data_IF_139404310825
#
_entry.id   IF_139404310825
#
_cell.length_a   1.000
_cell.length_b   1.000
_cell.length_c   1.000
_cell.angle_alpha   90.00
_cell.angle_beta   90.00
_cell.angle_gamma   90.00
#
_symmetry.space_group_name_H-M   'P 1'
#
loop_
_entity.id
_entity.type
_entity.pdbx_description
1 polymer ?
#
# COMPACT_ATOMS: atom_id res chain seq x y z
N UNK A 1 7.14 21.43 27.18
CA UNK A 1 8.28 20.85 26.13
C UNK A 1 8.04 22.75 25.37
N UNK A 2 8.50 23.54 25.38
CA UNK A 2 8.89 24.90 24.34
C UNK A 2 9.24 24.40 23.17
N UNK A 3 8.59 24.76 22.12
CA UNK A 3 8.82 25.20 20.42
C UNK A 3 9.80 25.65 20.59
N UNK A 4 10.94 25.14 19.42
CA UNK A 4 12.22 25.46 19.71
C UNK A 4 12.27 26.91 18.73
N UNK A 5 12.77 27.81 19.52
CA UNK A 5 12.48 29.31 19.20
C UNK A 5 13.20 29.52 17.94
N UNK A 6 11.79 29.77 16.77
CA UNK A 6 12.20 30.22 15.72
C UNK A 6 11.20 29.58 14.62
N UNK A 7 10.75 28.33 15.22
CA UNK A 7 9.75 27.56 14.35
C UNK A 7 8.66 28.41 13.70
N UNK A 8 8.80 28.81 12.37
CA UNK A 8 7.54 29.83 11.69
C UNK A 8 6.47 28.84 11.98
N UNK A 9 5.27 28.74 12.50
CA UNK A 9 4.43 27.94 12.13
C UNK A 9 3.66 28.19 10.92
N UNK A 10 3.88 29.13 10.48
CA UNK A 10 3.34 28.98 8.91
C UNK A 10 3.77 28.43 7.64
N UNK A 11 5.42 28.44 8.13
CA UNK A 11 6.17 27.35 6.98
C UNK A 11 6.13 25.45 7.68
N UNK A 12 5.41 25.35 8.67
CA UNK A 12 4.65 24.23 9.33
C UNK A 12 3.69 23.67 8.26
N UNK A 13 2.72 24.25 8.60
CA UNK A 13 1.45 24.65 8.07
C UNK A 13 1.15 24.20 6.34
N UNK A 14 2.71 24.95 5.86
CA UNK A 14 2.76 24.72 4.46
C UNK A 14 3.51 23.23 4.53
N UNK A 15 4.28 22.78 5.44
CA UNK A 15 4.59 21.39 5.06
C UNK A 15 3.43 20.41 5.62
N UNK A 16 2.58 20.61 6.27
CA UNK A 16 1.70 19.72 6.63
C UNK A 16 1.10 19.52 5.23
N UNK A 17 0.36 20.95 4.87
CA UNK A 17 -0.29 20.56 3.58
C UNK A 17 0.25 20.00 2.46
N UNK A 18 2.09 19.94 2.42
CA UNK A 18 2.48 18.91 1.69
C UNK A 18 2.58 17.81 1.67
N UNK A 19 2.77 17.46 2.92
CA UNK A 19 2.70 15.66 3.45
C UNK A 19 1.12 15.16 3.36
N UNK A 20 0.51 16.21 3.72
CA UNK A 20 -1.41 15.76 3.39
C UNK A 20 -1.21 15.13 2.22
N UNK A 21 -0.66 16.20 1.23
CA UNK A 21 -0.86 16.00 -0.35
C UNK A 21 -0.17 14.63 -0.91
N UNK A 22 0.94 14.41 -0.25
CA UNK A 22 2.02 13.33 -0.77
C UNK A 22 1.17 12.35 -0.32
N UNK A 23 0.50 12.06 0.97
CA UNK A 23 -0.02 10.89 1.09
C UNK A 23 -0.90 10.67 0.35
N UNK A 24 -1.98 11.73 0.36
CA UNK A 24 -3.35 11.60 0.11
C UNK A 24 -3.05 11.34 -1.70
N UNK A 25 -2.08 11.60 -2.37
CA UNK A 25 -1.75 11.02 -3.66
C UNK A 25 -1.21 9.97 -3.88
N UNK A 26 -0.38 9.33 -2.94
CA UNK A 26 -0.23 7.87 -2.49
C UNK A 26 -1.34 6.93 -2.83
N UNK A 27 -2.46 7.45 -2.12
CA UNK A 27 -3.78 6.78 -1.52
C UNK A 27 -4.13 6.83 -2.98
N UNK A 28 -4.25 7.86 -3.96
CA UNK A 28 -5.35 7.72 -5.48
C UNK A 28 -4.08 6.55 -6.14
N UNK A 29 -2.84 6.60 -6.21
CA UNK A 29 -2.15 5.90 -6.83
C UNK A 29 -1.99 4.54 -6.38
N UNK A 30 -2.56 4.29 -5.35
CA UNK A 30 -2.88 3.00 -4.89
C UNK A 30 -3.81 2.14 -5.07
N UNK A 31 -5.38 3.31 -5.19
CA UNK A 31 -6.41 2.80 -5.39
C UNK A 31 -6.68 2.53 -6.90
N UNK A 32 -5.69 3.53 -8.07
CA UNK A 32 -5.54 2.74 -9.93
C UNK A 32 -4.83 1.81 -10.05
N UNK A 33 -4.00 0.91 -8.54
CA UNK A 33 -3.16 0.15 -8.60
C UNK A 33 -3.74 -1.12 -8.71
N UNK A 34 -4.89 -0.98 -7.98
CA UNK A 34 -5.74 -2.18 -7.66
C UNK A 34 -6.79 -2.23 -8.17
N UNK A 35 -7.56 -1.26 -9.25
CA UNK A 35 -7.77 -1.39 -10.33
C UNK A 35 -7.25 -2.15 -11.82
N UNK A 36 -5.92 -1.81 -11.68
CA UNK A 36 -5.24 -2.35 -13.07
C UNK A 36 -4.67 -3.90 -12.60
N UNK A 37 -4.79 -4.03 -11.64
CA UNK A 37 -4.07 -5.58 -10.85
C UNK A 37 -4.87 -6.52 -11.49
N UNK A 38 -4.80 -7.15 -12.33
CA UNK A 38 -5.21 -8.71 -12.83
C UNK A 38 -4.70 -10.03 -13.00
N UNK A 39 -5.02 -10.76 -12.68
CA UNK A 39 -4.34 -12.35 -12.56
C UNK A 39 -5.17 -12.80 -13.56
N UNK A 40 -4.53 -13.86 -14.95
CA UNK A 40 -5.11 -14.47 -16.21
C UNK A 40 -5.56 -15.68 -15.22
N UNK A 41 -6.72 -15.99 -15.57
CA UNK A 41 -8.21 -17.02 -14.29
C UNK A 41 -7.54 -18.88 -15.33
N UNK A 42 -7.04 -18.70 -16.30
CA UNK A 42 -7.25 -20.01 -16.98
C UNK A 42 -5.62 -20.51 -16.77
N UNK A 43 -5.56 -21.81 -16.71
CA UNK A 43 -4.59 -22.95 -16.81
C UNK A 43 -4.36 -22.78 -17.99
N UNK A 44 -2.70 -22.39 -18.16
CA UNK A 44 -2.17 -22.21 -19.52
C UNK A 44 -1.84 -23.24 -20.31
N UNK A 45 -2.78 -24.86 -20.34
CA UNK A 45 -3.16 -25.78 -21.29
C UNK A 45 -3.72 -25.61 -22.74
N UNK A 46 -4.69 -24.31 -21.89
CA UNK A 46 -5.45 -23.55 -23.29
C UNK A 46 -5.01 -22.35 -23.69
N UNK A 47 -3.85 -22.18 -24.68
CA UNK A 47 -3.35 -21.03 -25.31
C UNK A 47 -3.62 -19.62 -24.18
N UNK A 48 -2.92 -18.31 -24.05
CA UNK A 48 -2.37 -17.33 -23.84
C UNK A 48 -4.09 -15.94 -24.15
N UNK A 49 -4.50 -16.60 -25.35
CA UNK A 49 -5.22 -15.81 -25.46
C UNK A 49 -7.05 -16.21 -24.82
N UNK A 50 -7.26 -16.93 -24.40
CA UNK A 50 -8.28 -17.64 -23.93
C UNK A 50 -9.08 -17.39 -22.33
N UNK A 51 -8.70 -17.05 -21.86
CA UNK A 51 -8.89 -16.95 -20.25
C UNK A 51 -9.51 -15.43 -20.11
N UNK A 52 -10.52 -14.56 -19.22
CA UNK A 52 -10.71 -13.56 -18.83
C UNK A 52 -9.61 -13.31 -17.87
N UNK A 53 -9.72 -12.24 -17.71
CA UNK A 53 -8.49 -11.75 -16.44
C UNK A 53 -9.66 -11.42 -15.42
N UNK A 54 -9.14 -11.86 -13.81
CA UNK A 54 -10.02 -11.51 -12.90
C UNK A 54 -9.16 -10.41 -12.32
N UNK A 55 -10.13 -9.31 -11.67
CA UNK A 55 -9.69 -8.23 -11.15
C UNK A 55 -9.94 -8.38 -9.03
N UNK A 56 -8.88 -8.99 -8.64
CA UNK A 56 -9.11 -9.36 -7.22
C UNK A 56 -9.64 -8.14 -5.98
N UNK A 57 -8.71 -7.34 -6.56
CA UNK A 57 -8.69 -6.01 -5.40
C UNK A 57 -9.56 -5.08 -6.18
N UNK A 58 -11.12 -5.39 -6.57
CA UNK A 58 -11.82 -4.42 -7.19
C UNK A 58 -12.16 -3.15 -5.92
N UNK A 59 -12.54 -4.18 -5.15
CA UNK A 59 -13.33 -4.14 -3.98
C UNK A 59 -11.85 -2.82 -2.73
N UNK A 60 -10.83 -3.28 -2.89
CA UNK A 60 -9.91 -2.35 -1.96
C UNK A 60 -9.47 -1.15 -3.21
N UNK A 61 -9.65 -1.19 -4.43
CA UNK A 61 -9.74 -0.17 -5.27
C UNK A 61 -10.92 1.09 -4.99
N UNK A 62 -12.25 0.52 -4.74
CA UNK A 62 -13.24 1.01 -4.58
C UNK A 62 -13.07 2.18 -2.93
N UNK A 63 -12.61 1.02 -1.57
CA UNK A 63 -12.20 1.60 -0.64
C UNK A 63 -11.46 2.68 -0.81
N UNK A 64 -10.53 2.55 -1.43
CA UNK A 64 -9.33 3.94 -1.16
C UNK A 64 -9.53 5.02 -1.94
N UNK A 65 -10.30 4.82 -2.89
CA UNK A 65 -10.97 6.29 -4.06
C UNK A 65 -11.83 6.89 -2.79
N UNK A 66 -12.37 5.98 -2.14
CA UNK A 66 -13.40 6.66 -1.28
C UNK A 66 -12.97 7.33 0.08
N UNK A 67 -12.27 6.58 0.27
CA UNK A 67 -10.65 7.23 1.29
C UNK A 67 -9.83 8.59 0.57
N UNK A 68 -9.63 8.94 0.06
CA UNK A 68 -9.12 9.57 -1.25
C UNK A 68 -10.08 11.31 -1.43
N UNK A 69 -11.25 10.87 -1.77
CA UNK A 69 -12.36 11.66 -1.96
C UNK A 69 -12.57 12.32 -0.60
N UNK A 70 -12.42 11.69 0.91
CA UNK A 70 -12.66 12.11 2.29
C UNK A 70 -11.73 13.02 2.40
N UNK A 71 -10.41 12.41 2.10
CA UNK A 71 -9.11 13.20 2.57
C UNK A 71 -9.30 15.09 1.92
N UNK A 72 -9.52 14.55 0.71
CA UNK A 72 -9.98 15.91 -0.05
C UNK A 72 -10.69 16.62 0.41
N UNK A 73 -11.72 16.54 1.08
CA UNK A 73 -12.64 17.09 1.43
C UNK A 73 -12.63 18.09 3.06
N UNK A 74 -11.34 16.64 3.81
CA UNK A 74 -11.23 16.98 4.92
C UNK A 74 -9.90 18.10 4.92
N UNK A 75 -9.36 17.96 3.79
CA UNK A 75 -8.22 18.99 3.69
C UNK A 75 -8.93 20.48 3.59
N UNK A 76 -10.14 20.41 2.26
CA UNK A 76 -10.80 21.89 2.54
C UNK A 76 -11.46 22.37 3.31
N UNK A 77 -11.93 21.93 4.03
CA UNK A 77 -12.97 22.24 5.69
C UNK A 77 -11.65 22.46 6.78
N UNK A 78 -10.71 22.34 6.67
CA UNK A 78 -9.53 22.41 7.55
C UNK A 78 -8.50 23.59 6.82
N UNK A 79 -9.12 24.63 5.99
CA UNK A 79 -8.64 25.63 5.29
C UNK A 79 -7.10 25.17 4.88
N UNK A 80 -6.56 24.36 4.30
CA UNK A 80 -5.51 23.67 3.69
C UNK A 80 -5.50 23.88 2.19
N UNK A 81 -4.48 24.38 1.80
CA UNK A 81 -4.48 23.71 0.49
C UNK A 81 -4.91 21.99 -0.41
N UNK A 82 -5.91 22.11 -1.36
CA UNK A 82 -6.28 20.90 -1.87
C UNK A 82 -5.02 20.06 -2.55
N UNK A 83 -5.17 19.17 -2.43
CA UNK A 83 -3.65 18.08 -3.00
C UNK A 83 -3.65 18.44 -4.35
N UNK A 84 -2.96 19.09 -4.83
CA UNK A 84 -2.35 19.38 -6.32
C UNK A 84 -2.09 17.81 -6.69
N UNK A 85 -3.21 17.50 -7.35
CA UNK A 85 -2.96 15.68 -7.91
C UNK A 85 -1.79 15.83 -9.13
N UNK A 86 -1.04 15.31 -8.66
CA UNK A 86 0.47 15.21 -9.36
C UNK A 86 0.59 13.53 -10.11
N UNK A 87 0.08 13.61 -11.17
CA UNK A 87 0.28 12.44 -11.85
C UNK A 87 1.75 11.85 -12.42
N UNK A 88 2.69 11.77 -11.57
CA UNK A 88 3.70 10.92 -12.36
C UNK A 88 4.26 9.58 -11.57
N UNK A 89 3.57 9.01 -12.61
CA UNK A 89 3.63 7.96 -12.13
C UNK A 89 5.29 7.09 -13.55
N UNK A 90 5.93 7.80 -13.65
CA UNK A 90 7.28 7.89 -14.83
C UNK A 90 8.25 8.21 -14.21
N UNK A 91 8.31 8.16 -12.96
CA UNK A 91 9.22 8.61 -11.69
C UNK A 91 9.61 7.03 -10.41
N UNK A 92 8.34 6.37 -10.51
CA UNK A 92 8.57 5.04 -9.80
C UNK A 92 8.34 3.88 -10.45
N UNK A 93 9.64 3.50 -11.48
CA UNK A 93 9.63 2.15 -11.80
C UNK A 93 8.66 1.62 -12.33
N UNK A 94 7.72 1.96 -13.29
CA UNK A 94 6.34 1.25 -13.61
C UNK A 94 6.44 0.75 -14.84
N UNK A 95 6.28 -1.04 -14.45
CA UNK A 95 6.16 -1.70 -15.71
C UNK A 95 5.64 -1.30 -17.35
N UNK A 96 6.29 -1.53 -18.71
CA UNK A 96 5.93 -0.84 -19.52
C UNK A 96 4.29 -0.94 -19.73
N UNK A 97 4.05 -0.27 -20.64
CA UNK A 97 2.42 -0.23 -21.01
C UNK A 97 2.27 -1.10 -22.09
N UNK A 98 1.33 -2.26 -21.91
CA UNK A 98 0.92 -3.60 -23.13
C UNK A 98 -0.22 -3.21 -23.40
N UNK A 99 0.11 -3.37 -24.45
CA UNK A 99 -1.14 -3.14 -25.51
C UNK A 99 -1.81 -4.60 -25.50
N UNK A 100 -2.79 -4.89 -25.12
CA UNK A 100 -3.86 -6.01 -25.30
C UNK A 100 -5.16 -5.15 -26.32
N UNK A 101 -5.45 -6.01 -27.38
CA UNK A 101 -6.59 -5.72 -28.35
C UNK A 101 -8.00 -5.55 -27.80
N UNK A 102 -8.35 -4.21 -27.81
CA UNK A 102 -9.56 -4.20 -27.60
C UNK A 102 -9.77 -3.80 -26.33
N UNK A 103 -9.31 -2.91 -25.57
CA UNK A 103 -9.14 -2.58 -24.60
C UNK A 103 -8.51 -1.18 -24.61
N UNK A 104 -8.90 -0.10 -23.69
CA UNK A 104 -8.64 0.96 -23.75
C UNK A 104 -7.11 1.10 -23.83
N UNK A 105 -6.21 2.07 -24.56
CA UNK A 105 -4.56 1.70 -24.71
C UNK A 105 -3.97 2.43 -23.33
N UNK A 106 -4.51 2.79 -22.48
CA UNK A 106 -4.01 3.14 -21.49
C UNK A 106 -3.99 1.86 -19.95
N UNK A 107 -4.08 0.42 -20.26
CA UNK A 107 -3.94 -0.38 -19.35
C UNK A 107 -2.98 -1.14 -19.55
N UNK A 108 -2.20 -1.24 -18.47
CA UNK A 108 -0.85 -1.23 -18.13
C UNK A 108 -0.92 -2.46 -16.89
N UNK A 109 -0.20 -3.64 -17.27
CA UNK A 109 -0.21 -4.87 -16.37
C UNK A 109 0.53 -3.91 -14.76
N UNK A 110 -0.16 -3.92 -13.88
CA UNK A 110 0.18 -3.92 -12.79
C UNK A 110 0.73 -4.76 -11.82
N UNK A 111 1.54 -4.62 -11.08
CA UNK A 111 1.89 -5.96 -10.64
C UNK A 111 2.14 -5.96 -9.10
N UNK A 112 2.05 -7.12 -8.00
CA UNK A 112 2.22 -7.10 -6.64
C UNK A 112 3.53 -6.36 -6.10
N UNK A 113 4.93 -5.89 -7.13
CA UNK A 113 5.84 -4.78 -6.33
C UNK A 113 5.19 -3.70 -6.40
N UNK A 114 4.51 -3.09 -6.95
CA UNK A 114 4.03 -1.86 -7.17
C UNK A 114 3.03 -0.94 -5.54
N UNK A 115 2.07 -2.14 -5.60
CA UNK A 115 1.39 -2.15 -4.08
C UNK A 115 2.55 -2.35 -3.09
N UNK A 116 3.31 -3.10 -3.28
CA UNK A 116 4.27 -3.31 -1.89
C UNK A 116 4.90 -1.60 -1.77
N UNK A 117 5.46 -1.03 -2.75
CA UNK A 117 6.15 0.43 -2.40
C UNK A 117 5.06 0.91 -1.75
N UNK A 118 3.53 1.20 -2.46
CA UNK A 118 2.89 1.78 -1.71
C UNK A 118 2.33 1.63 -0.43
N UNK A 119 2.69 0.28 0.10
CA UNK A 119 2.36 0.01 1.57
C UNK A 119 3.82 0.52 2.34
N UNK A 120 4.90 0.12 2.06
CA UNK A 120 6.35 1.03 2.38
C UNK A 120 6.30 2.52 2.95
N UNK A 121 5.37 3.15 1.39
CA UNK A 121 5.55 4.70 1.82
C UNK A 121 4.41 5.10 2.48
N UNK A 122 3.23 4.20 2.59
CA UNK A 122 2.12 5.40 3.92
C UNK A 122 2.13 4.53 5.11
N UNK A 123 3.29 3.74 5.16
CA UNK A 123 3.68 3.00 6.94
C UNK A 123 3.32 3.98 7.88
N UNK A 124 2.62 3.24 8.89
CA UNK A 124 2.63 4.06 10.07
C UNK A 124 3.98 4.55 10.85
N UNK A 125 4.65 3.46 10.99
CA UNK A 125 6.22 3.52 11.48
C UNK A 125 7.60 3.09 10.61
N UNK A 126 8.41 3.81 10.46
CA UNK A 126 9.95 3.11 9.47
C UNK A 126 10.32 1.12 10.13
N UNK A 127 10.34 0.42 9.68
CA UNK A 127 10.87 -0.83 9.66
C UNK A 127 12.47 -0.57 10.71
N UNK A 128 13.03 0.71 10.57
CA UNK A 128 14.14 1.00 11.48
C UNK A 128 13.97 2.43 12.36
N UNK A 129 14.24 2.89 13.79
CA UNK A 129 14.12 3.83 13.95
C UNK A 129 14.61 5.70 13.45
N UNK A 130 15.40 4.53 12.73
CA UNK A 130 16.03 6.28 11.62
C UNK A 130 15.69 6.45 10.36
N UNK A 131 14.56 5.78 10.02
CA UNK A 131 14.01 5.82 8.70
C UNK A 131 12.22 6.40 8.77
N UNK A 132 12.12 7.58 8.42
CA UNK A 132 11.22 8.37 8.85
C UNK A 132 9.68 8.31 7.49
N UNK A 133 8.90 8.10 7.81
CA UNK A 133 8.01 7.98 6.81
C UNK A 133 7.01 8.52 6.84
N UNK A 134 6.23 9.11 5.41
CA UNK A 134 5.74 10.25 4.90
C UNK A 134 4.38 10.27 5.96
N UNK A 135 4.08 9.77 6.70
CA UNK A 135 3.08 9.59 7.98
C UNK A 135 3.69 9.98 8.66
N UNK A 136 5.08 9.61 9.22
CA UNK A 136 5.94 10.61 10.71
C UNK A 136 6.12 11.81 10.27
N UNK A 137 6.11 12.15 9.04
CA UNK A 137 6.06 13.70 8.49
C UNK A 137 5.16 14.13 8.48
N UNK A 138 4.22 14.34 8.41
CA UNK A 138 2.83 14.63 8.44
C UNK A 138 2.57 14.43 9.75
N UNK A 139 2.65 13.78 10.70
CA UNK A 139 2.89 14.17 12.29
C UNK A 139 3.32 15.05 13.13
N UNK A 140 4.77 15.42 12.86
CA UNK A 140 5.50 16.14 12.78
C UNK A 140 5.25 17.50 12.37
N UNK A 141 4.97 17.66 11.19
CA UNK A 141 4.48 18.93 10.23
C UNK A 141 3.09 19.10 11.27
N UNK A 142 2.42 18.44 11.60
CA UNK A 142 0.52 18.84 11.70
C UNK A 142 1.33 19.10 13.70
N UNK A 143 2.13 18.85 14.46
CA UNK A 143 2.34 19.06 16.01
C UNK A 143 2.99 20.66 15.59
N UNK A 144 4.21 21.06 14.54
CA UNK A 144 4.51 22.34 14.37
C UNK A 144 3.50 23.62 13.86
N UNK A 145 2.36 22.76 13.15
CA UNK A 145 1.83 24.18 12.35
C UNK A 145 0.77 24.80 13.27
N UNK A 146 0.77 26.25 12.65
CA UNK A 146 0.01 27.34 13.17
C UNK A 146 -1.52 27.01 12.83
N UNK A 147 -2.61 27.54 13.77
CA UNK A 147 -3.86 27.01 13.09
C UNK A 147 -3.96 28.05 12.46
N UNK A 148 -5.15 28.01 11.66
CA UNK A 148 -5.62 28.82 10.44
C UNK A 148 -5.90 30.32 11.43
N UNK A 149 -6.79 31.26 10.34
CA UNK A 149 -6.92 32.44 10.83
C UNK A 149 -8.12 32.59 11.64
N UNK A 150 -9.14 31.30 10.76
CA UNK A 150 -10.61 30.83 11.63
C UNK A 150 -10.55 30.65 12.51
N UNK A 151 -9.58 29.86 13.13
CA UNK A 151 -9.41 28.85 14.37
C UNK A 151 -8.70 30.24 14.87
N UNK A 152 -8.12 30.80 14.61
CA UNK A 152 -7.73 31.79 15.90
C UNK A 152 -8.54 32.99 16.03
N UNK A 153 -9.42 33.61 15.04
CA UNK A 153 -10.48 34.59 15.04
C UNK A 153 -11.70 34.31 16.09
N UNK A 154 -12.00 32.79 15.46
CA UNK A 154 -13.39 32.65 15.63
C UNK A 154 -13.51 30.95 17.09
N UNK A 155 -12.35 30.36 17.19
CA UNK A 155 -12.22 29.54 17.95
C UNK A 155 -12.60 28.39 17.80
N UNK A 156 -12.74 27.94 16.26
CA UNK A 156 -13.36 26.76 15.57
C UNK A 156 -12.02 25.81 15.54
N UNK A 157 -11.88 24.70 15.79
CA UNK A 157 -10.67 23.94 16.78
C UNK A 157 -10.52 23.04 15.35
N UNK A 158 -10.47 23.27 13.95
CA UNK A 158 -10.25 23.00 12.77
C UNK A 158 -8.97 22.11 12.52
N UNK A 159 -7.75 22.71 12.81
CA UNK A 159 -6.11 21.84 13.01
C UNK A 159 -6.52 20.43 13.72
N UNK A 160 -7.34 20.27 14.59
CA UNK A 160 -7.46 19.38 15.61
C UNK A 160 -8.80 18.32 15.47
N UNK A 161 -9.53 19.16 14.84
CA UNK A 161 -10.57 18.26 13.97
C UNK A 161 -10.16 17.80 12.63
N UNK A 162 -9.38 18.13 11.93
CA UNK A 162 -8.60 17.83 10.82
C UNK A 162 -7.66 16.46 11.44
N UNK A 163 -6.77 16.54 12.19
CA UNK A 163 -5.66 15.80 12.74
C UNK A 163 -6.29 14.20 12.97
N UNK A 164 -7.72 14.55 13.62
CA UNK A 164 -7.92 13.00 14.42
C UNK A 164 -8.73 12.44 12.93
N UNK A 165 -9.44 13.15 12.24
CA UNK A 165 -10.12 12.42 10.90
C UNK A 165 -8.99 12.31 9.96
N UNK A 166 -8.07 13.05 9.59
CA UNK A 166 -7.17 12.76 8.75
C UNK A 166 -6.21 11.27 9.41
N UNK A 167 -5.69 11.26 10.57
CA UNK A 167 -4.82 9.95 11.10
C UNK A 167 -5.81 8.84 10.67
N UNK A 168 -7.16 8.77 11.01
CA UNK A 168 -8.00 7.74 11.22
C UNK A 168 -8.01 7.34 9.34
N UNK A 169 -7.97 8.31 8.23
CA UNK A 169 -8.31 7.82 7.14
C UNK A 169 -7.11 7.50 6.71
N UNK A 170 -5.44 7.69 7.20
CA UNK A 170 -4.46 7.14 7.12
C UNK A 170 -3.98 6.02 7.24
N UNK A 171 -5.17 5.15 8.79
CA UNK A 171 -5.34 4.32 9.58
C UNK A 171 -5.62 3.05 8.09
N UNK A 172 -6.98 3.57 7.81
CA UNK A 172 -7.86 2.64 6.85
C UNK A 172 -7.52 2.89 5.37
N UNK A 173 -6.53 3.55 5.09
CA UNK A 173 -6.03 3.96 3.98
C UNK A 173 -4.57 2.61 3.97
N UNK A 174 -3.82 2.53 4.99
CA UNK A 174 -2.89 1.34 5.05
C UNK A 174 -3.46 0.36 5.02
N UNK A 175 -4.27 -0.04 6.37
CA UNK A 175 -4.94 -1.17 6.32
C UNK A 175 -5.43 -2.06 5.05
N UNK A 176 -5.95 -1.18 4.13
CA UNK A 176 -6.54 -1.62 2.90
C UNK A 176 -5.47 -1.38 1.64
N UNK A 177 -4.44 -0.70 1.64
CA UNK A 177 -3.50 -1.16 0.92
C UNK A 177 -2.48 -2.55 1.43
N UNK A 178 -2.15 -2.95 2.65
CA UNK A 178 -2.00 -4.24 3.41
C UNK A 178 -2.76 -5.12 2.65
N UNK A 179 -4.12 -5.15 2.95
CA UNK A 179 -5.01 -6.13 2.67
C UNK A 179 -4.88 -6.39 0.93
N UNK A 180 -5.07 -5.61 0.12
CA UNK A 180 -5.13 -5.54 -1.44
C UNK A 180 -3.81 -6.13 -1.78
N UNK A 181 -2.58 -6.04 -0.88
CA UNK A 181 -1.21 -6.38 -1.32
C UNK A 181 -0.83 -7.68 -0.95
N UNK A 182 -1.49 -8.23 0.07
CA UNK A 182 -1.49 -9.68 0.46
C UNK A 182 -2.25 -10.18 -0.56
N UNK A 183 -3.19 -10.09 -0.85
CA UNK A 183 -4.12 -10.84 -1.53
C UNK A 183 -3.51 -10.68 -3.59
N UNK A 184 -3.10 -9.43 -3.71
CA UNK A 184 -2.50 -9.70 -4.70
C UNK A 184 -0.78 -10.75 -5.06
N UNK A 185 -0.33 -10.59 -3.36
CA UNK A 185 0.49 -11.33 -3.67
C UNK A 185 0.20 -12.99 -4.05
N UNK A 186 -0.63 -13.72 -2.85
CA UNK A 186 -1.59 -14.20 -3.02
C UNK A 186 -2.19 -15.19 -4.70
N UNK A 187 -2.49 -14.20 -5.46
CA UNK A 187 -3.07 -14.17 -6.57
C UNK A 187 -2.23 -14.84 -7.15
N UNK A 188 -0.84 -14.11 -7.43
CA UNK A 188 0.26 -14.03 -8.23
C UNK A 188 1.14 -15.28 -7.64
N UNK A 189 1.63 -15.60 -6.73
CA UNK A 189 2.35 -17.20 -5.74
C UNK A 189 1.27 -18.34 -5.71
N UNK A 190 -0.01 -17.83 -5.31
CA UNK A 190 -0.64 -19.38 -5.11
C UNK A 190 -0.89 -19.75 -6.58
N UNK A 191 -1.03 -19.04 -7.30
CA UNK A 191 -0.86 -19.45 -8.92
C UNK A 191 0.16 -20.22 -9.42
N UNK A 192 1.31 -19.71 -8.60
CA UNK A 192 2.81 -19.94 -9.54
C UNK A 192 3.02 -21.44 -8.80
N UNK A 193 2.70 -21.50 -7.51
CA UNK A 193 2.72 -22.76 -6.98
C UNK A 193 1.44 -23.92 -6.92
N UNK A 194 0.05 -23.42 -7.36
CA UNK A 194 -0.86 -24.35 -8.17
C UNK A 194 -0.50 -25.18 -8.96
N UNK A 195 0.48 -24.38 -10.05
CA UNK A 195 0.93 -24.98 -11.21
C UNK A 195 2.25 -25.44 -11.22
N UNK A 196 2.63 -25.67 -9.99
CA UNK A 196 4.06 -25.85 -9.68
C UNK A 196 4.28 -27.51 -10.18
N UNK A 197 5.05 -28.10 -11.45
CA UNK A 197 5.64 -29.13 -11.93
C UNK A 197 5.97 -30.23 -11.28
N UNK A 198 6.92 -29.80 -10.04
CA UNK A 198 6.91 -31.04 -9.51
C UNK A 198 6.50 -30.67 -8.13
N UNK A 199 5.60 -31.87 -7.29
CA UNK A 199 5.23 -32.33 -6.33
C UNK A 199 6.45 -32.13 -5.03
N UNK A 200 7.18 -32.65 -5.57
CA UNK A 200 8.38 -32.85 -4.28
C UNK A 200 9.15 -31.23 -3.88
N UNK A 201 9.10 -30.43 -4.80
CA UNK A 201 9.66 -28.83 -4.53
C UNK A 201 8.61 -27.73 -4.57
N UNK A 202 7.25 -28.21 -3.69
CA UNK A 202 5.74 -27.19 -4.23
C UNK A 202 6.99 -26.23 -2.81
N UNK A 203 7.42 -26.37 -1.94
CA UNK A 203 8.12 -25.74 -0.70
C UNK A 203 8.83 -24.28 -1.31
N UNK A 204 9.59 -24.39 -2.80
CA UNK A 204 10.32 -23.02 -3.25
C UNK A 204 9.26 -22.14 -3.66
N UNK A 205 8.05 -22.08 -4.53
CA UNK A 205 7.28 -21.06 -4.39
C UNK A 205 6.43 -20.69 -3.33
N UNK A 206 6.45 -21.36 -2.17
CA UNK A 206 5.81 -20.90 -0.84
C UNK A 206 7.34 -20.37 -0.18
N UNK A 207 8.34 -20.70 -0.39
CA UNK A 207 9.68 -19.49 0.50
C UNK A 207 9.84 -18.56 -0.37
N UNK A 208 9.07 -18.27 -1.77
CA UNK A 208 9.22 -16.50 -2.56
C UNK A 208 8.27 -16.29 -2.00
N UNK A 209 7.03 -16.61 -1.82
CA UNK A 209 6.02 -15.74 -1.16
C UNK A 209 6.42 -15.38 -0.48
N UNK A 210 6.57 -16.21 1.13
CA UNK A 210 6.83 -15.84 2.29
C UNK A 210 8.14 -14.55 2.48
N UNK A 211 9.14 -14.68 1.34
CA UNK A 211 10.39 -13.94 1.24
C UNK A 211 9.42 -12.47 0.97
N UNK A 212 8.56 -12.24 -0.40
CA UNK A 212 8.16 -11.13 -1.06
C UNK A 212 7.27 -10.33 0.32
N UNK A 213 6.48 -11.48 1.05
CA UNK A 213 5.23 -10.55 2.01
C UNK A 213 6.57 -9.74 2.79
N UNK A 214 7.91 -10.19 3.48
CA UNK A 214 8.27 -10.15 4.41
C UNK A 214 8.74 -8.90 4.15
N UNK A 215 9.57 -8.60 2.82
CA UNK A 215 10.20 -7.76 2.08
C UNK A 215 9.71 -6.73 1.76
N UNK A 216 8.06 -6.72 1.84
CA UNK A 216 7.05 -5.52 1.71
C UNK A 216 6.59 -5.10 3.58
N UNK A 217 7.21 -5.98 4.33
CA UNK A 217 6.92 -5.51 6.01
C UNK A 217 5.62 -6.31 6.26
N UNK A 218 5.00 -7.45 5.71
CA UNK A 218 4.27 -7.94 6.89
C UNK A 218 4.89 -8.93 7.71
N UNK A 219 4.27 -9.04 8.77
CA UNK A 219 4.56 -9.79 9.91
C UNK A 219 4.68 -11.34 9.78
N UNK A 220 5.59 -12.07 10.63
CA UNK A 220 5.91 -13.60 10.59
C UNK A 220 4.38 -14.26 10.68
N UNK A 221 3.69 -13.39 11.82
CA UNK A 221 2.34 -13.90 12.08
C UNK A 221 1.51 -14.19 11.07
N UNK A 222 1.61 -13.02 10.06
CA UNK A 222 0.78 -12.88 8.57
C UNK A 222 1.26 -14.11 7.69
N UNK A 223 2.45 -14.22 7.80
CA UNK A 223 3.30 -15.19 6.91
C UNK A 223 2.33 -16.49 7.35
N UNK A 224 2.61 -17.05 8.51
CA UNK A 224 2.08 -17.98 9.12
C UNK A 224 0.68 -18.27 8.71
N UNK A 225 -0.48 -17.31 8.57
CA UNK A 225 -1.29 -17.58 9.03
C UNK A 225 -1.74 -17.89 7.05
N UNK A 226 -0.70 -17.69 6.18
CA UNK A 226 -1.08 -17.72 4.51
C UNK A 226 -0.73 -19.68 4.89
N UNK A 227 0.61 -19.65 5.80
CA UNK A 227 0.83 -20.99 5.49
C UNK A 227 0.23 -21.90 6.20
N UNK A 228 -0.73 -21.67 7.58
CA UNK A 228 -1.74 -22.78 8.00
C UNK A 228 -3.14 -22.71 6.75
N UNK A 229 -3.49 -21.78 5.72
CA UNK A 229 -3.88 -22.46 4.71
C UNK A 229 -3.84 -23.18 3.87
N UNK A 230 -2.57 -22.68 3.74
CA UNK A 230 -1.84 -23.92 2.62
C UNK A 230 -1.85 -24.91 3.05
N UNK A 231 -1.29 -25.32 4.75
CA UNK A 231 -1.12 -26.80 5.28
C UNK A 231 -2.38 -28.00 5.10
N UNK A 232 -3.33 -26.84 4.94
CA UNK A 232 -4.54 -27.88 5.09
C UNK A 232 -4.71 -28.96 3.26
N UNK A 233 -3.92 -28.53 2.35
CA UNK A 233 -3.49 -28.72 0.90
C UNK A 233 -2.66 -29.29 0.61
N UNK A 234 -1.46 -29.07 1.27
CA UNK A 234 0.27 -29.32 0.86
C UNK A 234 0.92 -29.59 2.37
N UNK A 235 0.88 -29.94 3.52
CA UNK A 235 1.37 -29.94 4.55
C UNK A 235 2.46 -30.21 4.92
N UNK A 236 3.57 -31.52 3.34
CA UNK A 236 4.80 -31.71 3.29
C UNK A 236 5.69 -30.33 3.08
N UNK A 237 4.84 -28.93 1.76
CA UNK A 237 5.60 -28.50 1.30
C UNK A 237 5.72 -27.58 2.43
N UNK A 238 4.47 -27.30 3.50
CA UNK A 238 4.63 -26.17 4.42
C UNK A 238 6.04 -26.58 5.46
N UNK A 239 5.44 -27.40 6.16
CA UNK A 239 6.71 -28.45 6.41
C UNK A 239 8.21 -27.88 6.54
N UNK A 240 8.73 -28.11 4.58
CA UNK A 240 9.93 -28.06 4.30
C UNK A 240 9.98 -26.18 4.51
N UNK A 241 9.14 -25.39 3.91
CA UNK A 241 9.05 -23.76 3.68
C UNK A 241 9.33 -23.59 5.26
N UNK A 242 8.41 -24.27 6.24
CA UNK A 242 8.78 -23.76 7.95
C UNK A 242 10.43 -24.08 8.35
N UNK A 243 10.77 -25.24 7.73
CA UNK A 243 11.98 -26.30 8.26
C UNK A 243 13.40 -24.89 7.67
N UNK A 244 13.19 -24.60 6.08
CA UNK A 244 13.73 -23.15 5.92
C UNK A 244 13.74 -21.81 6.22
N UNK A 245 12.98 -21.43 7.43
CA UNK A 245 12.54 -20.15 8.07
C UNK A 245 13.56 -19.63 7.67
N UNK A 246 14.64 -19.33 8.20
CA UNK A 246 15.97 -18.95 7.78
C UNK A 246 16.41 -18.19 6.77
N UNK A 247 15.75 -18.53 5.32
CA UNK A 247 15.45 -17.99 3.95
C UNK A 247 14.39 -17.27 4.04
N UNK A 248 13.37 -16.79 4.68
CA UNK A 248 12.46 -15.97 4.40
C UNK A 248 12.07 -14.87 5.57
N UNK A 249 12.82 -15.12 6.62
CA UNK A 249 13.06 -14.62 8.20
C UNK A 249 14.15 -15.13 8.60
N UNK A 250 14.93 -14.16 8.55
CA UNK A 250 16.57 -13.91 8.46
C UNK A 250 16.33 -13.44 10.11
N UNK A 251 16.25 -14.08 11.22
CA UNK A 251 16.77 -13.32 12.73
C UNK A 251 17.49 -12.47 12.17
N UNK A 252 17.54 -11.12 11.88
CA UNK A 252 18.17 -9.80 12.26
C UNK A 252 19.43 -9.56 11.16
N UNK A 253 18.88 -8.79 10.14
CA UNK A 253 20.77 -8.19 10.37
C UNK A 253 19.74 -6.13 10.35
#
# INVERSE_FOLDING_TARGET
>A
MTTPAGADGAAWRVELERWHAELANTIDQASLWAREFHVSTGDGRWGETSAPPSYPLTGYAHRLEQVGATLKMLCANASLDPPVLNWDRTTLKAPPRIRIPGRDPDCREADYTEGGQYLLYIRPSGPKPNIVTAKQHWRTALRFAAPSVLEREFGIPQLATYAEQAQGLFDIAHDTVRAAFRDSVAATFGRIWATWPTTGDSARPLMMWMTELMQFGCSAEECEAVLRDIEVFDPQAVAHCRAAHEWWYPETA
#
